data_IF_822747930073
#
_entry.id   IF_822747930073
#
_cell.length_a   1.000
_cell.length_b   1.000
_cell.length_c   1.000
_cell.angle_alpha   90.00
_cell.angle_beta   90.00
_cell.angle_gamma   90.00
#
_symmetry.space_group_name_H-M   'P 1'
#
loop_
_entity.id
_entity.type
_entity.pdbx_description
1 polymer ?
#
# COMPACT_ATOMS: atom_id res chain seq x y z
N UNK A 1 -27.44 34.65 9.27
CA UNK A 1 -26.89 34.42 8.11
C UNK A 1 -26.27 33.28 7.82
N UNK A 2 -26.41 32.17 7.60
CA UNK A 2 -25.95 31.02 7.33
C UNK A 2 -25.07 31.29 6.09
N UNK A 3 -23.72 31.30 6.27
CA UNK A 3 -22.39 31.82 4.94
C UNK A 3 -22.36 30.14 4.58
N UNK A 4 -21.98 30.69 3.16
CA UNK A 4 -22.06 29.32 2.46
C UNK A 4 -20.47 29.62 1.68
N UNK A 5 -19.82 28.40 1.23
CA UNK A 5 -18.33 28.64 0.79
C UNK A 5 -18.83 27.32 -0.53
N UNK A 6 -17.93 27.43 -1.97
CA UNK A 6 -17.79 26.81 -2.61
C UNK A 6 -16.77 25.52 -2.57
N UNK A 7 -17.27 24.51 -2.62
CA UNK A 7 -16.29 23.46 -2.65
C UNK A 7 -15.93 22.63 -4.15
N UNK A 8 -15.25 23.01 -4.91
CA UNK A 8 -14.85 22.46 -6.37
C UNK A 8 -14.02 21.33 -5.96
N UNK A 9 -14.88 20.29 -6.56
CA UNK A 9 -14.31 18.69 -6.62
C UNK A 9 -13.73 18.87 -8.08
N UNK A 10 -12.53 18.46 -8.17
CA UNK A 10 -11.99 17.51 -9.48
C UNK A 10 -11.23 16.37 -9.57
N UNK A 11 -12.16 15.08 -10.01
CA UNK A 11 -12.24 13.80 -10.29
C UNK A 11 -11.83 13.24 -11.80
N UNK A 12 -10.43 13.04 -11.00
CA UNK A 12 -9.48 12.54 -12.61
C UNK A 12 -8.58 11.13 -12.26
N UNK A 13 -8.11 10.44 -13.46
CA UNK A 13 -7.13 9.17 -13.51
C UNK A 13 -5.85 9.55 -13.93
N UNK A 14 -5.05 9.45 -12.70
CA UNK A 14 -3.81 9.86 -12.49
C UNK A 14 -3.23 11.74 -12.87
N UNK A 15 -4.50 12.55 -12.88
CA UNK A 15 -4.12 13.75 -13.52
C UNK A 15 -5.00 13.85 -15.02
N UNK A 16 -5.24 12.71 -15.65
CA UNK A 16 -6.55 12.75 -16.68
C UNK A 16 -8.26 13.39 -16.13
N UNK A 17 -8.86 14.31 -16.14
CA UNK A 17 -10.05 14.59 -16.32
C UNK A 17 -10.96 13.62 -16.38
N UNK A 18 -11.84 13.16 -15.48
CA UNK A 18 -13.25 12.10 -15.51
C UNK A 18 -14.34 12.62 -15.68
N UNK A 19 -14.80 12.75 -16.85
CA UNK A 19 -16.49 13.86 -16.84
C UNK A 19 -17.27 12.32 -16.67
N UNK A 20 -18.75 13.00 -16.06
CA UNK A 20 -20.13 12.05 -15.71
C UNK A 20 -19.56 11.34 -14.83
N UNK A 21 -18.72 11.64 -14.04
CA UNK A 21 -18.80 10.53 -12.78
C UNK A 21 -19.85 11.41 -11.72
N UNK A 22 -20.71 10.45 -11.08
CA UNK A 22 -21.11 11.30 -9.94
C UNK A 22 -20.67 11.46 -8.57
N UNK A 23 -20.88 12.64 -8.06
CA UNK A 23 -20.02 13.22 -6.87
C UNK A 23 -20.85 13.37 -6.02
N UNK A 24 -20.69 12.84 -4.26
CA UNK A 24 -21.69 13.18 -3.07
C UNK A 24 -21.76 13.54 -2.14
N UNK A 25 -22.26 14.31 -1.64
CA UNK A 25 -21.72 15.22 -0.40
C UNK A 25 -22.00 14.00 0.83
N UNK A 26 -20.76 14.43 1.75
CA UNK A 26 -21.44 13.73 3.30
C UNK A 26 -20.12 14.73 4.21
N UNK A 27 -21.27 14.37 5.00
CA UNK A 27 -20.77 15.26 6.45
C UNK A 27 -19.59 15.02 6.97
N UNK A 28 -18.80 15.54 8.15
CA UNK A 28 -17.73 14.88 8.97
C UNK A 28 -17.83 13.72 9.18
N UNK A 29 -19.22 13.34 9.84
CA UNK A 29 -19.30 12.13 10.84
C UNK A 29 -20.12 10.94 9.65
N UNK A 30 -19.89 11.21 8.42
CA UNK A 30 -19.98 9.90 7.63
C UNK A 30 -21.02 9.90 6.70
N UNK A 31 -22.42 11.16 7.27
CA UNK A 31 -23.56 10.89 7.37
C UNK A 31 -24.13 11.45 5.39
N UNK A 32 -24.28 10.81 4.74
CA UNK A 32 -24.91 11.73 3.42
C UNK A 32 -25.85 12.58 3.75
N UNK A 33 -25.87 13.95 3.08
CA UNK A 33 -26.42 15.28 2.96
C UNK A 33 -27.42 15.05 2.32
N UNK A 34 -27.88 14.26 1.49
CA UNK A 34 -28.56 14.98 -0.05
C UNK A 34 -28.70 14.91 -0.84
N UNK A 35 -26.56 15.45 -1.36
CA UNK A 35 -26.11 16.65 -2.33
C UNK A 35 -25.39 15.77 -2.75
N UNK A 36 -25.83 15.88 -4.67
CA UNK A 36 -24.67 15.17 -5.43
C UNK A 36 -24.93 15.36 -6.90
N UNK A 37 -23.76 15.65 -7.39
CA UNK A 37 -24.06 16.14 -9.18
C UNK A 37 -22.74 15.49 -9.56
N UNK A 38 -23.15 15.36 -10.80
CA UNK A 38 -22.56 14.89 -12.16
C UNK A 38 -20.88 15.42 -12.54
N UNK A 39 -19.72 14.97 -12.77
CA UNK A 39 -18.46 16.06 -12.98
C UNK A 39 -19.08 15.94 -14.56
N UNK A 40 -17.89 17.53 -15.25
CA UNK A 40 -18.05 17.94 -16.56
C UNK A 40 -17.16 17.05 -17.09
N UNK A 41 -16.66 17.62 -18.77
CA UNK A 41 -15.86 17.41 -19.19
C UNK A 41 -14.52 17.41 -19.21
N UNK A 42 -14.48 18.59 -17.86
CA UNK A 42 -13.16 18.92 -17.41
C UNK A 42 -12.54 17.83 -16.10
N UNK A 43 -13.44 16.85 -15.39
CA UNK A 43 -13.62 16.33 -14.16
C UNK A 43 -14.25 17.06 -13.27
N UNK A 44 -14.52 18.35 -13.47
CA UNK A 44 -15.19 19.43 -12.34
C UNK A 44 -16.19 19.41 -11.95
N UNK A 45 -16.55 19.61 -10.31
CA UNK A 45 -18.49 19.41 -10.14
C UNK A 45 -17.57 20.77 -8.73
N UNK A 46 -19.37 21.78 -8.36
CA UNK A 46 -18.98 22.47 -7.71
C UNK A 46 -19.86 22.73 -6.93
N UNK A 47 -19.85 22.26 -5.64
CA UNK A 47 -21.14 22.49 -4.42
C UNK A 47 -21.21 23.40 -3.76
N UNK A 48 -22.37 24.70 -3.40
CA UNK A 48 -22.40 25.49 -2.78
C UNK A 48 -23.22 24.84 -1.27
N UNK A 49 -22.21 24.76 -0.73
CA UNK A 49 -22.26 24.23 1.42
C UNK A 49 -21.77 25.25 2.22
N UNK A 50 -23.12 25.36 3.33
CA UNK A 50 -22.68 25.82 4.67
C UNK A 50 -21.87 25.39 5.06
N UNK A 51 -20.80 26.78 5.46
CA UNK A 51 -19.54 26.53 6.24
C UNK A 51 -19.48 25.14 7.38
N UNK A 52 -18.60 24.60 7.32
CA UNK A 52 -18.69 23.02 7.84
C UNK A 52 -17.68 22.30 7.34
N UNK A 53 -17.57 20.92 8.10
CA UNK A 53 -16.77 19.99 7.10
C UNK A 53 -17.34 18.88 6.54
N UNK A 54 -17.33 18.78 5.61
CA UNK A 54 -17.49 17.30 4.44
C UNK A 54 -16.50 16.36 4.27
N UNK A 55 -17.04 15.52 3.48
CA UNK A 55 -16.11 14.65 2.40
C UNK A 55 -17.29 14.36 0.92
N UNK A 56 -16.02 14.19 0.41
CA UNK A 56 -16.72 14.03 -0.76
C UNK A 56 -16.44 12.28 -0.90
N UNK A 57 -17.54 12.10 -1.76
CA UNK A 57 -17.57 10.27 -2.66
C UNK A 57 -17.92 10.64 -4.38
N UNK A 58 -16.92 9.56 -5.28
CA UNK A 58 -16.94 9.86 -6.13
C UNK A 58 -17.42 8.48 -6.64
N UNK A 59 -17.98 8.03 -7.58
CA UNK A 59 -18.60 6.88 -7.92
C UNK A 59 -18.49 6.65 -9.04
N UNK A 60 -17.30 5.69 -9.58
CA UNK A 60 -16.80 5.19 -10.91
C UNK A 60 -16.41 3.68 -11.03
N UNK A 61 -17.26 3.35 -12.32
CA UNK A 61 -17.21 2.03 -12.57
C UNK A 61 -17.72 0.94 -11.43
N UNK A 62 -18.07 1.34 -10.52
CA UNK A 62 -19.31 0.36 -9.47
C UNK A 62 -17.88 0.46 -8.30
N UNK A 63 -16.99 1.44 -8.46
CA UNK A 63 -16.26 1.60 -7.03
C UNK A 63 -16.57 2.32 -6.73
N UNK A 64 -16.40 2.84 -4.82
CA UNK A 64 -16.58 4.27 -4.49
C UNK A 64 -14.90 4.92 -4.14
N UNK A 65 -14.87 5.88 -4.28
CA UNK A 65 -13.29 6.87 -4.00
C UNK A 65 -13.85 7.89 -3.03
N UNK A 66 -13.15 7.99 -1.93
CA UNK A 66 -13.55 9.05 -1.10
C UNK A 66 -12.42 10.25 -0.67
N UNK A 67 -12.81 11.94 -0.92
CA UNK A 67 -11.57 12.89 -0.49
C UNK A 67 -11.57 12.61 0.79
N UNK A 68 -10.25 13.25 1.85
CA UNK A 68 -10.25 13.72 2.85
C UNK A 68 -11.19 14.52 3.24
N UNK A 69 -11.33 15.34 4.46
CA UNK A 69 -12.26 15.62 5.45
C UNK A 69 -11.90 17.02 4.39
N UNK A 70 -12.44 17.84 4.11
CA UNK A 70 -12.62 19.55 4.09
C UNK A 70 -13.12 20.19 4.26
N UNK A 71 -12.87 20.99 5.22
CA UNK A 71 -13.41 22.28 5.57
C UNK A 71 -13.92 23.98 4.89
N UNK A 72 -15.42 23.62 4.81
CA UNK A 72 -16.00 24.89 3.79
C UNK A 72 -15.82 25.85 4.77
N UNK A 73 -15.11 27.08 4.23
CA UNK A 73 -15.11 28.52 4.57
C UNK A 73 -16.01 29.66 3.75
N UNK A 74 -16.18 30.57 4.58
CA UNK A 74 -17.94 31.63 3.80
C UNK A 74 -17.25 32.20 2.90
N UNK A 75 -17.68 32.31 1.53
CA UNK A 75 -17.24 33.32 0.62
C UNK A 75 -15.65 32.71 0.07
N UNK A 76 -15.30 31.38 0.35
CA UNK A 76 -14.39 30.85 -0.50
C UNK A 76 -14.87 29.75 -1.34
N UNK A 77 -13.48 29.40 -2.01
CA UNK A 77 -13.80 28.17 -2.92
C UNK A 77 -12.38 27.30 -2.45
N UNK A 78 -12.94 26.21 -2.08
CA UNK A 78 -12.18 25.06 -1.14
C UNK A 78 -12.04 23.82 -2.93
N UNK A 79 -10.64 23.95 -3.21
CA UNK A 79 -10.06 22.77 -4.17
C UNK A 79 -10.03 21.41 -3.60
N UNK A 80 -10.85 20.39 -4.26
CA UNK A 80 -10.84 19.11 -3.72
C UNK A 80 -10.59 18.32 -4.88
N UNK A 81 -9.51 17.43 -4.95
CA UNK A 81 -8.87 16.68 -5.39
C UNK A 81 -9.19 14.81 -5.47
N UNK A 82 -10.40 13.87 -6.14
CA UNK A 82 -10.22 12.79 -6.29
C UNK A 82 -9.74 12.46 -7.06
N UNK A 83 -8.88 11.57 -7.08
CA UNK A 83 -8.00 10.66 -7.78
C UNK A 83 -8.59 9.54 -7.94
N UNK A 84 -9.18 8.81 -8.74
CA UNK A 84 -9.57 7.50 -8.56
C UNK A 84 -8.38 6.62 -9.09
N UNK A 85 -7.08 6.53 -9.48
CA UNK A 85 -5.74 6.02 -9.31
C UNK A 85 -5.68 5.81 -7.51
N UNK A 86 -6.03 6.49 -6.32
CA UNK A 86 -5.66 6.30 -4.83
C UNK A 86 -6.74 5.54 -4.50
N UNK A 87 -7.91 4.25 -5.34
CA UNK A 87 -8.21 3.50 -4.62
C UNK A 87 -6.80 2.30 -5.32
N UNK A 88 -6.26 2.76 -5.92
CA UNK A 88 -4.76 2.05 -6.17
C UNK A 88 -3.63 2.37 -5.34
N UNK A 89 -3.92 2.95 -3.56
CA UNK A 89 -2.96 2.87 -2.93
C UNK A 89 -2.57 1.34 -3.04
N UNK A 90 -0.79 1.41 -3.54
CA UNK A 90 0.03 0.26 -3.70
C UNK A 90 -0.44 -1.22 -4.37
N UNK A 91 -0.29 -1.14 -6.12
CA UNK A 91 -0.34 -2.36 -6.73
C UNK A 91 -0.20 -1.62 -7.82
N UNK A 92 1.06 -1.96 -8.26
CA UNK A 92 1.62 -1.87 -9.63
C UNK A 92 3.24 -0.98 -9.31
N UNK A 93 4.05 -1.25 -8.82
CA UNK A 93 4.79 -2.52 -8.84
C UNK A 93 5.56 -3.21 -7.79
N UNK A 94 6.08 -4.01 -7.62
CA UNK A 94 6.53 -5.29 -6.60
C UNK A 94 7.39 -4.30 -5.51
N UNK A 95 7.20 -3.06 -5.13
CA UNK A 95 7.90 -2.70 -3.74
C UNK A 95 6.89 -1.66 -3.20
N UNK A 96 6.59 -2.05 -2.05
CA UNK A 96 5.60 -1.11 -1.16
C UNK A 96 6.14 -0.01 -0.85
N UNK A 97 5.17 0.84 -0.76
CA UNK A 97 6.03 2.48 -0.22
C UNK A 97 4.97 2.97 0.67
N UNK A 98 5.10 3.53 2.03
CA UNK A 98 4.73 3.73 2.98
C UNK A 98 4.69 2.81 4.31
N UNK A 99 5.43 2.44 5.61
CA UNK A 99 4.76 2.86 6.50
C UNK A 99 4.84 3.85 7.20
N UNK A 100 3.78 4.73 7.97
CA UNK A 100 4.07 5.27 8.99
C UNK A 100 2.84 5.67 9.87
N UNK A 101 2.25 5.42 11.23
CA UNK A 101 2.13 6.51 12.09
C UNK A 101 2.36 7.89 12.57
N UNK A 102 1.74 8.64 11.56
CA UNK A 102 2.36 10.14 11.53
C UNK A 102 3.15 10.00 10.39
N UNK A 103 2.71 11.49 10.18
CA UNK A 103 2.98 12.53 9.30
C UNK A 103 4.28 12.53 8.32
N UNK A 104 5.51 11.34 8.66
CA UNK A 104 6.12 11.34 7.95
C UNK A 104 6.21 10.70 6.34
N UNK A 105 7.23 10.65 5.62
CA UNK A 105 6.67 9.86 4.35
C UNK A 105 8.28 9.17 4.59
N UNK A 106 8.31 7.76 4.31
CA UNK A 106 9.64 7.08 4.13
C UNK A 106 9.32 6.17 2.48
N UNK A 107 10.44 6.42 2.18
CA UNK A 107 10.86 5.71 0.68
C UNK A 107 11.41 4.65 0.59
N UNK A 108 11.42 3.26 0.28
CA UNK A 108 11.70 1.98 0.18
C UNK A 108 12.27 1.55 -0.91
N UNK A 109 13.51 1.42 -0.95
CA UNK A 109 14.90 1.09 -1.93
C UNK A 109 14.99 -0.43 -1.59
N UNK A 110 14.40 -1.46 -2.85
CA UNK A 110 14.59 -2.74 -2.98
C UNK A 110 15.34 -3.00 -3.72
N UNK A 111 15.75 -4.61 -3.78
CA UNK A 111 16.04 -5.68 -4.35
C UNK A 111 15.47 -6.06 -6.10
N UNK A 112 16.34 -6.70 -6.23
CA UNK A 112 15.47 -7.59 -8.15
C UNK A 112 14.43 -8.45 -7.62
N UNK A 113 13.63 -8.61 -6.44
CA UNK A 113 12.99 -9.62 -5.78
C UNK A 113 11.93 -8.63 -5.05
N UNK A 114 12.07 -7.57 -4.85
CA UNK A 114 11.34 -6.52 -3.91
C UNK A 114 11.93 -6.76 -2.36
N UNK A 115 12.78 -7.15 -2.36
CA UNK A 115 13.45 -7.30 -0.59
C UNK A 115 13.76 -5.82 -0.27
N UNK A 116 13.52 -5.11 0.69
CA UNK A 116 13.64 -4.05 1.12
C UNK A 116 14.94 -3.80 1.84
N UNK A 117 15.87 -3.11 1.00
CA UNK A 117 17.36 -3.39 1.17
C UNK A 117 17.85 -1.86 2.36
N UNK A 118 16.75 -0.43 2.14
CA UNK A 118 16.99 0.36 2.54
C UNK A 118 15.49 1.37 2.51
N UNK A 119 15.75 2.23 3.63
CA UNK A 119 14.27 3.67 3.80
C UNK A 119 15.34 4.94 4.19
N UNK A 120 14.47 5.56 3.27
CA UNK A 120 14.95 6.95 3.67
C UNK A 120 13.51 7.77 3.65
N UNK A 121 14.04 9.21 4.35
CA UNK A 121 13.07 10.34 4.56
C UNK A 121 12.40 10.51 3.28
N UNK A 122 11.78 11.93 3.37
CA UNK A 122 11.51 13.09 2.28
C UNK A 122 12.53 14.18 1.98
N UNK A 123 14.05 13.67 2.81
CA UNK A 123 15.15 14.63 2.34
C UNK A 123 16.63 13.78 1.53
N UNK A 124 16.04 12.42 1.64
CA UNK A 124 17.46 11.47 1.07
C UNK A 124 17.84 10.53 2.26
N UNK A 125 17.87 11.25 3.43
CA UNK A 125 18.69 10.60 4.44
C UNK A 125 17.96 9.02 4.57
N UNK A 126 19.16 7.53 4.81
CA UNK A 126 18.54 6.45 5.37
C UNK A 126 18.50 6.78 6.39
N UNK A 127 16.79 5.91 7.19
CA UNK A 127 16.84 5.93 8.40
C UNK A 127 16.51 3.95 8.75
N UNK A 128 16.78 3.72 7.74
CA UNK A 128 16.72 1.96 8.00
C UNK A 128 17.40 1.35 6.65
N UNK A 129 18.63 0.51 7.01
CA UNK A 129 19.01 -0.07 6.36
C UNK A 129 18.82 -1.67 6.87
N UNK A 130 19.23 -3.09 6.04
CA UNK A 130 19.28 -4.54 5.94
C UNK A 130 20.27 -4.89 5.46
N UNK A 131 21.07 -5.88 5.70
CA UNK A 131 21.96 -6.75 4.39
C UNK A 131 21.24 -7.96 4.96
N UNK A 132 20.89 -8.91 3.87
CA UNK A 132 20.60 -10.09 4.22
C UNK A 132 21.31 -11.25 3.60
N UNK A 133 21.91 -12.52 3.96
CA UNK A 133 22.16 -13.79 3.46
C UNK A 133 21.07 -14.36 2.54
N UNK A 134 22.01 -15.40 1.69
CA UNK A 134 20.82 -15.54 0.98
C UNK A 134 19.36 -16.38 0.84
N UNK A 135 19.87 -16.69 2.35
CA UNK A 135 18.18 -17.45 3.20
C UNK A 135 17.47 -16.47 3.80
N UNK A 136 17.66 -15.04 3.74
CA UNK A 136 16.82 -14.18 4.44
C UNK A 136 16.87 -13.80 5.54
N UNK A 137 18.19 -14.16 5.97
CA UNK A 137 18.09 -13.80 7.38
C UNK A 137 18.92 -12.26 7.56
N UNK A 138 18.09 -11.66 8.00
CA UNK A 138 18.18 -10.02 7.85
C UNK A 138 19.35 -9.72 8.86
N UNK A 139 20.51 -8.46 8.95
CA UNK A 139 20.88 -7.64 9.21
C UNK A 139 20.74 -6.59 9.47
N UNK A 140 19.63 -6.24 10.72
CA UNK A 140 18.88 -4.90 10.04
C UNK A 140 19.43 -3.47 11.70
N UNK A 141 19.68 -2.30 10.67
CA UNK A 141 20.47 -1.54 11.56
C UNK A 141 19.28 -0.34 11.41
N UNK A 142 18.75 0.41 12.47
CA UNK A 142 17.14 0.68 12.64
C UNK A 142 17.15 2.36 12.60
N UNK A 143 18.29 2.89 13.17
CA UNK A 143 19.15 4.17 13.17
C UNK A 143 20.59 4.40 12.62
N UNK A 144 20.50 4.29 11.32
CA UNK A 144 21.68 4.42 9.98
C UNK A 144 22.12 5.44 10.10
N UNK A 145 21.14 6.88 10.28
CA UNK A 145 21.59 8.22 10.66
C UNK A 145 22.20 9.03 11.80
N UNK A 146 22.12 7.70 13.13
CA UNK A 146 22.26 7.96 14.21
C UNK A 146 21.59 9.46 15.47
N UNK A 147 20.51 9.59 14.63
CA UNK A 147 19.86 10.76 15.38
C UNK A 147 18.75 10.23 16.46
N UNK A 148 19.00 8.69 17.15
CA UNK A 148 18.72 8.19 18.35
C UNK A 148 16.94 7.85 17.96
N UNK A 149 16.65 7.79 16.83
CA UNK A 149 15.00 7.59 16.96
C UNK A 149 15.12 6.54 15.43
N UNK A 150 14.78 4.96 15.78
CA UNK A 150 14.75 4.08 15.45
C UNK A 150 13.57 3.71 14.71
N UNK A 151 13.54 3.57 13.34
CA UNK A 151 12.69 3.53 12.33
C UNK A 151 12.42 1.63 12.31
N UNK A 152 11.65 1.58 12.73
CA UNK A 152 11.16 -0.23 13.06
C UNK A 152 10.61 -0.64 11.47
N UNK A 153 11.06 -1.44 10.48
CA UNK A 153 10.60 -2.24 9.61
C UNK A 153 10.50 -3.56 9.85
N UNK A 154 9.38 -4.41 9.69
CA UNK A 154 9.39 -5.61 9.99
C UNK A 154 9.13 -6.62 8.39
N UNK A 155 9.28 -5.88 7.50
CA UNK A 155 8.98 -6.02 6.00
C UNK A 155 10.28 -6.87 5.57
N UNK A 156 10.52 -8.58 5.04
CA UNK A 156 11.77 -9.71 5.23
C UNK A 156 11.51 -9.55 3.35
N UNK A 157 11.56 -10.95 3.20
CA UNK A 157 11.71 -11.32 1.82
C UNK A 157 9.94 -11.22 1.10
N UNK A 158 9.63 -11.18 -0.10
CA UNK A 158 8.60 -10.61 -0.73
C UNK A 158 7.40 -11.71 -0.26
N UNK A 159 5.93 -11.78 0.55
CA UNK A 159 5.42 -12.14 1.30
C UNK A 159 5.42 -12.51 3.19
N UNK A 160 6.89 -11.98 3.13
CA UNK A 160 7.43 -12.48 4.71
C UNK A 160 7.13 -11.20 5.54
N UNK A 161 6.84 -11.80 7.00
CA UNK A 161 6.94 -10.03 7.95
C UNK A 161 7.60 -10.56 9.03
N UNK A 162 8.54 -10.68 9.68
CA UNK A 162 9.39 -11.18 10.62
C UNK A 162 8.54 -10.72 12.20
N UNK A 163 8.31 -11.55 12.69
CA UNK A 163 8.24 -11.97 14.41
C UNK A 163 8.50 -11.96 15.25
N UNK A 164 9.12 -10.97 15.94
CA UNK A 164 9.90 -10.57 16.76
C UNK A 164 9.69 -11.58 18.09
N UNK A 165 8.47 -12.23 18.32
CA UNK A 165 8.02 -13.20 19.46
C UNK A 165 9.11 -14.29 19.73
N UNK A 166 8.96 -14.82 18.06
CA UNK A 166 9.15 -16.11 17.41
C UNK A 166 10.43 -16.05 17.02
N UNK A 167 10.57 -14.77 16.34
CA UNK A 167 11.89 -15.15 15.34
C UNK A 167 12.09 -15.63 14.10
N UNK A 168 10.43 -15.86 14.25
CA UNK A 168 9.96 -16.78 12.42
C UNK A 168 9.99 -15.72 12.00
N UNK A 169 9.93 -15.56 10.07
CA UNK A 169 9.25 -15.06 8.97
C UNK A 169 7.87 -15.53 8.89
N UNK A 170 6.80 -15.05 9.38
CA UNK A 170 5.54 -14.89 8.92
C UNK A 170 4.64 -15.34 7.60
N UNK A 171 4.96 -16.24 6.80
CA UNK A 171 4.84 -16.23 5.14
C UNK A 171 3.00 -17.01 4.86
N UNK A 172 2.43 -16.49 5.48
CA UNK A 172 0.99 -16.59 4.93
C UNK A 172 0.64 -17.88 5.39
N UNK A 173 0.72 -19.12 4.55
CA UNK A 173 -0.01 -20.11 4.69
C UNK A 173 1.39 -20.76 5.41
N UNK A 174 2.38 -20.46 5.88
CA UNK A 174 3.55 -21.20 6.25
C UNK A 174 4.20 -20.02 7.48
N UNK A 175 4.93 -20.89 8.40
CA UNK A 175 6.41 -20.09 9.02
C UNK A 175 7.57 -20.77 8.69
N UNK A 176 8.59 -19.41 8.29
CA UNK A 176 9.63 -19.73 7.42
C UNK A 176 10.80 -19.04 8.64
N UNK A 177 11.61 -20.22 8.74
CA UNK A 177 12.88 -20.08 9.68
C UNK A 177 14.24 -19.37 8.46
N UNK A 178 14.71 -18.25 8.72
CA UNK A 178 15.64 -17.76 8.04
C UNK A 178 17.25 -18.48 8.26
N UNK A 179 17.41 -19.17 9.82
CA UNK A 179 19.09 -19.50 10.09
C UNK A 179 18.66 -20.45 9.70
N UNK A 180 18.10 -21.76 8.87
CA UNK A 180 17.99 -22.81 8.73
C UNK A 180 17.65 -22.85 6.87
N UNK A 181 17.53 -21.80 6.67
CA UNK A 181 16.69 -21.77 5.18
C UNK A 181 15.40 -22.13 4.44
N UNK A 182 14.40 -22.67 5.95
CA UNK A 182 13.51 -23.55 5.65
C UNK A 182 12.12 -23.29 6.32
N UNK A 183 11.18 -23.55 5.51
CA UNK A 183 9.61 -23.92 6.61
C UNK A 183 9.74 -24.66 7.19
N UNK A 184 9.41 -24.10 8.76
CA UNK A 184 8.57 -25.29 9.72
C UNK A 184 7.97 -25.85 10.12
N UNK A 185 6.39 -25.58 9.00
CA UNK A 185 5.93 -26.42 8.77
C UNK A 185 5.53 -27.14 6.83
N UNK A 186 4.98 -27.98 7.16
CA UNK A 186 4.63 -29.53 6.23
C UNK A 186 3.96 -28.37 5.06
N UNK A 187 4.37 -28.25 3.73
CA UNK A 187 3.50 -27.89 2.90
C UNK A 187 2.03 -28.35 2.28
N UNK A 188 0.83 -26.96 2.83
CA UNK A 188 -0.46 -27.69 2.92
C UNK A 188 -1.10 -27.89 1.29
N UNK A 189 -0.27 -27.81 -0.13
CA UNK A 189 -0.28 -28.50 -0.82
C UNK A 189 0.38 -29.74 -1.25
N UNK A 190 1.43 -30.10 -0.15
CA UNK A 190 1.65 -31.50 -0.19
C UNK A 190 2.96 -32.24 -1.37
N UNK A 191 2.63 -32.84 -1.99
CA UNK A 191 4.03 -33.46 -2.62
C UNK A 191 3.41 -32.26 -4.19
N UNK A 192 2.45 -31.96 -4.30
CA UNK A 192 2.35 -31.21 -5.59
C UNK A 192 3.31 -29.89 -5.35
N UNK A 193 3.48 -29.50 -4.17
CA UNK A 193 4.96 -28.57 -4.07
C UNK A 193 6.27 -28.75 -4.62
N UNK A 194 6.02 -29.95 -4.53
CA UNK A 194 7.27 -30.93 -4.64
C UNK A 194 7.72 -32.18 -3.80
N UNK A 195 8.89 -32.73 -3.86
CA UNK A 195 9.41 -34.18 -2.66
C UNK A 195 9.65 -33.38 -1.48
N UNK A 196 10.03 -32.27 -0.97
CA UNK A 196 10.29 -31.66 -0.12
C UNK A 196 9.83 -30.50 0.46
N UNK A 197 8.92 -30.90 1.57
CA UNK A 197 7.84 -30.52 2.07
C UNK A 197 8.10 -29.41 2.72
N UNK A 198 9.39 -28.73 3.32
CA UNK A 198 9.72 -27.88 3.96
C UNK A 198 10.55 -26.79 2.95
N UNK A 199 10.94 -26.98 1.99
CA UNK A 199 11.73 -26.38 0.89
C UNK A 199 11.62 -25.13 1.35
N UNK A 200 12.10 -23.95 1.36
CA UNK A 200 12.04 -22.74 0.63
C UNK A 200 12.30 -22.30 -0.89
N UNK A 201 11.95 -22.16 -1.91
CA UNK A 201 11.68 -21.92 -3.31
C UNK A 201 12.78 -22.61 -3.87
N UNK A 202 12.64 -24.27 -3.68
CA UNK A 202 13.42 -25.11 -4.34
C UNK A 202 15.28 -24.71 -3.92
N UNK A 203 15.60 -24.18 -2.98
CA UNK A 203 16.91 -23.85 -2.66
C UNK A 203 17.74 -22.93 -3.40
N UNK A 204 16.79 -22.29 -4.25
CA UNK A 204 17.49 -21.33 -5.24
C UNK A 204 16.66 -19.81 -5.14
N UNK A 205 16.82 -19.02 -3.17
CA UNK A 205 16.07 -17.65 -2.98
C UNK A 205 16.56 -16.50 -3.64
N UNK A 206 18.09 -16.72 -4.79
CA UNK A 206 18.24 -15.55 -5.13
C UNK A 206 17.44 -15.19 -5.98
N UNK A 207 16.69 -15.90 -6.67
CA UNK A 207 16.39 -15.99 -8.45
C UNK A 207 14.84 -16.13 -8.24
N UNK A 208 14.13 -16.72 -7.17
CA UNK A 208 12.85 -16.88 -6.20
C UNK A 208 12.41 -16.32 -5.86
N UNK A 209 11.23 -16.24 -4.90
CA UNK A 209 10.28 -15.74 -3.92
C UNK A 209 9.50 -17.12 -3.76
N UNK A 210 8.67 -16.89 -2.33
CA UNK A 210 7.31 -17.74 -2.69
C UNK A 210 6.11 -16.29 -1.80
N UNK A 211 6.07 -15.81 -2.33
CA UNK A 211 5.14 -14.76 -1.82
C UNK A 211 3.77 -15.43 -0.55
N UNK A 212 3.59 -16.48 -1.21
CA UNK A 212 2.35 -17.25 -0.51
C UNK A 212 2.63 -18.00 0.32
N UNK A 213 4.01 -18.23 0.67
CA UNK A 213 4.21 -20.27 1.48
C UNK A 213 3.64 -20.83 0.72
N UNK A 214 3.34 -21.13 -0.49
CA UNK A 214 3.08 -22.12 -1.01
C UNK A 214 3.84 -22.30 -2.56
N UNK A 215 4.77 -22.21 -3.20
CA UNK A 215 5.84 -22.23 -4.35
C UNK A 215 5.36 -23.89 -5.09
N UNK A 216 4.39 -23.25 -5.99
CA UNK A 216 3.99 -24.46 -6.86
C UNK A 216 5.41 -24.45 -8.15
N UNK A 217 6.38 -24.98 -8.82
CA UNK A 217 6.65 -25.05 -9.92
C UNK A 217 5.82 -24.37 -10.98
N UNK A 218 5.96 -23.22 -11.69
CA UNK A 218 5.40 -23.10 -12.23
C UNK A 218 6.06 -24.12 -13.56
N UNK A 219 5.30 -25.24 -14.25
CA UNK A 219 5.05 -25.73 -15.17
C UNK A 219 5.38 -24.90 -16.42
N UNK A 220 6.44 -24.98 -17.11
CA UNK A 220 6.62 -24.20 -18.13
C UNK A 220 5.18 -24.78 -19.28
N UNK A 221 4.49 -23.82 -19.45
CA UNK A 221 3.21 -24.25 -20.31
C UNK A 221 1.84 -23.62 -19.56
N UNK A 222 1.38 -23.49 -19.30
CA UNK A 222 0.20 -22.60 -18.86
C UNK A 222 -0.22 -22.22 -17.38
N UNK A 223 -0.07 -21.26 -17.10
CA UNK A 223 -0.95 -20.19 -16.65
C UNK A 223 -0.08 -18.87 -15.95
N UNK A 224 -0.54 -17.83 -16.67
CA UNK A 224 -0.57 -16.47 -16.30
C UNK A 224 -0.63 -15.77 -15.32
N UNK A 225 -0.17 -16.69 -14.41
CA UNK A 225 -0.09 -16.27 -12.88
C UNK A 225 0.65 -16.87 -12.01
N UNK A 226 2.16 -15.99 -12.14
CA UNK A 226 3.23 -16.26 -11.35
C UNK A 226 3.29 -14.68 -10.70
#
# INVERSE_FOLDING_TARGET
MIHHGLAAVNVNDGGNPLGGVNVYVFNSGGSYVGIHDQTDSSGDVSFELPVGDYKFRADYNGTQYWSEIETIVADQTINVSIDIQTASQSFLDRHRISQIPGDEVYYYHNDHLGTPQKMTNSIGTVVWEADYLPFGKAMVDEDPDGDGVDVVNNIRFPGQYYDEETGLHYNWHRDYKPEIGRYIERDPIGIEGGLNLYTYVLNNPVNFDDPLGLLHKCKSGLSSRC
#
